data_IF_727892280756
#
_entry.id   IF_727892280756
#
_cell.length_a   1.000
_cell.length_b   1.000
_cell.length_c   1.000
_cell.angle_alpha   90.00
_cell.angle_beta   90.00
_cell.angle_gamma   90.00
#
_symmetry.space_group_name_H-M   'P 1'
#
loop_
_entity.id
_entity.type
_entity.pdbx_description
1 polymer ?
#
# COMPACT_ATOMS: atom_id res chain seq x y z
N UNK A 1 -38.25 -22.51 48.35
CA UNK A 1 -37.15 -21.43 47.18
C UNK A 1 -37.97 -21.48 45.76
N UNK A 2 -38.48 -19.92 45.79
CA UNK A 2 -39.41 -19.63 44.40
C UNK A 2 -38.20 -18.99 43.63
N UNK A 3 -38.23 -20.50 42.51
CA UNK A 3 -37.28 -20.19 41.30
C UNK A 3 -37.97 -19.74 40.44
N UNK A 4 -37.48 -18.29 39.94
CA UNK A 4 -38.83 -17.17 39.52
C UNK A 4 -38.33 -17.38 37.81
N UNK A 5 -39.27 -17.93 37.49
CA UNK A 5 -39.40 -18.62 35.71
C UNK A 5 -39.71 -17.53 35.00
N UNK A 6 -39.40 -16.50 35.52
CA UNK A 6 -39.77 -15.38 34.48
C UNK A 6 -37.63 -14.62 33.95
N UNK A 7 -36.92 -15.22 35.05
CA UNK A 7 -36.02 -14.94 34.78
C UNK A 7 -34.78 -15.28 33.33
N UNK A 8 -35.70 -16.78 32.90
CA UNK A 8 -34.62 -17.70 32.46
C UNK A 8 -35.29 -17.23 31.03
N UNK A 9 -36.46 -17.27 30.70
CA UNK A 9 -36.94 -16.62 29.42
C UNK A 9 -36.12 -15.48 28.97
N UNK A 10 -36.05 -14.62 29.51
CA UNK A 10 -35.46 -12.64 29.38
C UNK A 10 -33.55 -13.28 29.02
N UNK A 11 -32.84 -13.97 29.51
CA UNK A 11 -31.39 -14.39 29.26
C UNK A 11 -31.72 -14.91 27.80
N UNK A 12 -32.61 -16.09 27.31
CA UNK A 12 -33.10 -17.02 26.37
C UNK A 12 -32.83 -16.35 25.19
N UNK A 13 -34.16 -14.98 25.29
CA UNK A 13 -34.18 -13.86 24.51
C UNK A 13 -33.03 -12.91 24.01
N UNK A 14 -32.71 -12.45 24.68
CA UNK A 14 -31.26 -11.55 24.47
C UNK A 14 -30.21 -12.62 23.96
N UNK A 15 -30.00 -13.59 24.12
CA UNK A 15 -29.06 -14.87 23.18
C UNK A 15 -29.57 -14.81 22.14
N UNK A 16 -30.59 -14.95 21.54
CA UNK A 16 -31.35 -15.11 20.37
C UNK A 16 -31.44 -13.77 19.56
N UNK A 17 -31.53 -13.06 20.19
CA UNK A 17 -31.31 -11.55 19.94
C UNK A 17 -30.32 -11.40 18.89
N UNK A 18 -29.08 -11.49 19.89
CA UNK A 18 -27.75 -11.38 19.47
C UNK A 18 -27.08 -12.44 18.20
N UNK A 19 -27.90 -13.57 17.92
CA UNK A 19 -27.64 -14.61 16.69
C UNK A 19 -28.46 -13.85 15.43
N UNK A 20 -29.45 -13.74 15.57
CA UNK A 20 -30.64 -12.82 14.58
C UNK A 20 -29.78 -12.08 13.70
N UNK A 21 -29.01 -11.57 14.49
CA UNK A 21 -28.05 -9.98 13.74
C UNK A 21 -26.63 -10.46 12.80
N UNK A 22 -26.27 -12.16 13.06
CA UNK A 22 -25.33 -12.29 12.33
C UNK A 22 -25.43 -12.90 10.97
N UNK A 23 -26.98 -13.31 10.64
CA UNK A 23 -27.51 -13.89 9.37
C UNK A 23 -27.40 -12.97 8.46
N UNK A 24 -27.18 -11.68 8.21
CA UNK A 24 -27.07 -10.77 7.42
C UNK A 24 -25.65 -10.08 6.88
N UNK A 25 -24.49 -10.74 7.50
CA UNK A 25 -22.69 -10.49 6.98
C UNK A 25 -22.68 -11.37 6.12
N UNK A 26 -21.82 -11.22 5.16
CA UNK A 26 -21.01 -11.99 3.92
C UNK A 26 -19.88 -12.94 4.65
N UNK A 27 -19.46 -12.23 5.75
CA UNK A 27 -18.35 -12.79 6.28
C UNK A 27 -18.49 -14.39 7.15
N UNK A 28 -17.76 -14.84 6.22
CA UNK A 28 -17.52 -16.62 6.56
C UNK A 28 -16.31 -16.50 7.46
N UNK A 29 -15.55 -16.19 7.72
CA UNK A 29 -14.53 -16.31 8.64
C UNK A 29 -13.74 -14.94 9.20
N UNK A 30 -13.41 -14.69 10.24
CA UNK A 30 -12.77 -13.83 10.93
C UNK A 30 -11.55 -14.12 11.53
N UNK A 31 -10.18 -13.51 11.39
CA UNK A 31 -9.24 -13.27 11.73
C UNK A 31 -8.37 -12.14 12.54
N UNK A 32 -7.56 -12.52 13.94
CA UNK A 32 -7.16 -11.88 14.41
C UNK A 32 -5.70 -11.29 13.97
N UNK A 33 -5.58 -10.05 13.64
CA UNK A 33 -4.11 -9.66 13.26
C UNK A 33 -3.21 -9.06 14.30
N UNK A 34 -3.88 -8.33 15.16
CA UNK A 34 -3.61 -7.53 16.45
C UNK A 34 -3.45 -6.08 16.50
N UNK A 35 -2.26 -5.66 16.07
CA UNK A 35 -1.90 -3.92 15.97
C UNK A 35 -1.32 -4.03 14.61
N UNK A 36 -1.90 -2.86 13.82
CA UNK A 36 -1.45 -2.36 12.62
C UNK A 36 -0.68 -0.85 12.58
N UNK A 37 -0.12 -0.48 12.51
CA UNK A 37 0.37 1.26 12.26
C UNK A 37 0.92 1.35 10.88
N UNK A 38 0.75 2.36 10.39
CA UNK A 38 0.72 3.60 9.26
C UNK A 38 0.84 4.61 9.10
N UNK A 39 0.87 5.55 8.17
CA UNK A 39 0.43 6.77 8.12
C UNK A 39 -1.10 6.89 7.42
N UNK A 40 -1.78 7.66 7.80
CA UNK A 40 -2.93 7.84 7.89
C UNK A 40 -2.66 8.71 6.36
N UNK A 41 -3.43 8.50 5.23
CA UNK A 41 -3.79 8.93 3.53
C UNK A 41 -5.15 9.82 3.97
N UNK A 42 -4.65 11.36 3.35
CA UNK A 42 -5.64 12.36 3.17
C UNK A 42 -6.62 11.82 1.97
N UNK A 43 -6.96 10.90 1.71
CA UNK A 43 -7.12 10.81 0.03
C UNK A 43 -8.98 10.25 -0.08
N UNK A 44 -9.67 11.12 1.14
CA UNK A 44 -10.96 11.12 1.01
C UNK A 44 -11.73 11.96 0.24
N UNK A 45 -12.28 12.05 -0.86
CA UNK A 45 -13.08 12.74 -1.51
C UNK A 45 -13.79 13.80 -0.54
N UNK A 46 -13.92 14.56 0.19
CA UNK A 46 -14.63 15.30 1.62
C UNK A 46 -16.20 15.52 0.21
N UNK A 47 -15.97 15.50 -1.00
CA UNK A 47 -17.18 16.38 -1.30
C UNK A 47 -18.24 14.97 -1.61
N UNK A 48 -17.76 13.80 -1.83
CA UNK A 48 -18.18 12.70 -2.27
C UNK A 48 -18.75 11.44 -0.86
N UNK A 49 -18.45 11.87 0.35
CA UNK A 49 -18.81 12.04 2.26
C UNK A 49 -20.40 11.17 1.88
N UNK A 50 -21.14 12.82 1.24
CA UNK A 50 -22.75 12.43 1.71
C UNK A 50 -23.19 10.97 0.70
N UNK A 51 -23.02 11.36 -0.26
CA UNK A 51 -23.98 10.80 -1.28
C UNK A 51 -23.43 9.10 -0.98
N UNK A 52 -21.69 8.75 -0.87
CA UNK A 52 -21.52 7.50 -0.51
C UNK A 52 -22.07 7.05 0.89
N UNK A 53 -22.45 7.72 2.05
CA UNK A 53 -23.23 7.92 3.23
C UNK A 53 -24.65 7.33 3.20
N UNK A 54 -25.30 7.97 2.41
CA UNK A 54 -27.09 7.51 2.27
C UNK A 54 -27.22 6.00 1.69
N UNK A 55 -26.24 5.86 0.68
CA UNK A 55 -26.60 4.62 -0.27
C UNK A 55 -25.68 3.23 0.41
N UNK A 56 -24.79 3.47 1.37
CA UNK A 56 -23.93 2.16 2.03
C UNK A 56 -24.46 1.55 3.11
N UNK A 57 -25.45 2.30 4.26
CA UNK A 57 -25.55 1.31 5.12
C UNK A 57 -26.12 0.31 5.15
N UNK A 58 -26.86 -0.46 4.20
CA UNK A 58 -27.42 -1.61 4.62
C UNK A 58 -26.10 -1.99 3.62
N UNK A 59 -25.60 -1.73 2.65
CA UNK A 59 -24.64 -2.10 2.15
C UNK A 59 -22.85 -2.94 3.05
N UNK A 60 -23.14 -1.54 4.18
CA UNK A 60 -22.16 -1.98 5.25
C UNK A 60 -22.20 -2.98 6.15
N UNK A 61 -23.35 -2.69 6.45
CA UNK A 61 -23.90 -3.92 7.73
C UNK A 61 -23.45 -5.55 6.93
N UNK A 62 -24.26 -5.57 5.27
CA UNK A 62 -24.00 -6.92 4.68
C UNK A 62 -22.43 -7.01 4.78
N UNK A 63 -22.19 -6.02 4.10
CA UNK A 63 -20.64 -6.71 3.81
C UNK A 63 -19.62 -6.87 5.01
N UNK A 64 -19.71 -6.23 5.89
CA UNK A 64 -18.62 -5.74 6.68
C UNK A 64 -19.06 -6.16 8.62
N UNK A 65 -20.59 -6.53 8.78
CA UNK A 65 -21.06 -6.70 9.96
C UNK A 65 -21.46 -5.70 11.14
N UNK A 66 -21.22 -4.27 10.60
CA UNK A 66 -21.22 -2.95 11.14
C UNK A 66 -22.27 -2.52 11.47
N UNK A 67 -22.52 -2.22 12.70
CA UNK A 67 -23.56 -1.75 13.61
C UNK A 67 -24.09 -0.32 13.26
N UNK A 68 -23.01 -0.12 13.25
CA UNK A 68 -22.55 1.87 12.64
C UNK A 68 -23.06 2.51 11.68
N UNK A 69 -24.21 3.40 11.71
CA UNK A 69 -24.87 3.99 10.68
C UNK A 69 -24.02 4.64 9.54
N UNK A 70 -22.33 4.77 10.16
CA UNK A 70 -21.75 5.78 9.77
C UNK A 70 -19.80 5.37 10.43
N UNK A 71 -19.18 3.90 10.06
CA UNK A 71 -18.16 3.63 10.38
C UNK A 71 -17.35 4.69 9.86
N UNK A 72 -16.32 5.03 11.29
CA UNK A 72 -14.94 5.31 10.71
C UNK A 72 -14.20 4.93 9.73
N UNK A 73 -13.58 4.98 8.52
CA UNK A 73 -13.35 4.42 7.48
C UNK A 73 -11.78 5.08 7.28
N UNK A 74 -10.61 4.50 7.57
CA UNK A 74 -9.00 4.92 7.44
C UNK A 74 -8.59 4.24 5.95
N UNK A 75 -7.61 4.95 5.61
CA UNK A 75 -6.25 4.24 4.72
C UNK A 75 -5.29 4.70 5.11
N UNK A 76 -4.18 3.71 4.86
CA UNK A 76 -3.23 3.49 5.74
C UNK A 76 -2.12 3.51 4.54
N UNK A 77 -1.77 5.16 4.19
CA UNK A 77 -0.60 4.31 3.00
C UNK A 77 0.45 3.34 2.89
N UNK A 78 1.08 3.41 3.88
CA UNK A 78 2.86 2.89 4.48
C UNK A 78 1.87 1.82 5.67
N UNK A 79 1.00 0.63 5.25
CA UNK A 79 0.29 -0.15 6.03
C UNK A 79 1.19 -1.33 6.44
N UNK A 80 1.88 -1.57 7.83
CA UNK A 80 2.67 -2.66 8.21
C UNK A 80 1.51 -3.65 8.04
N UNK A 81 0.21 -3.93 7.80
CA UNK A 81 -0.26 -4.80 7.29
C UNK A 81 -0.72 -4.27 5.88
N UNK A 82 -0.13 -5.17 4.76
CA UNK A 82 0.04 -4.98 3.13
C UNK A 82 -1.55 -5.66 2.83
N UNK A 83 -2.21 -6.76 3.84
CA UNK A 83 -3.41 -7.62 3.12
C UNK A 83 -4.49 -6.78 3.11
N UNK A 84 -4.53 -5.68 4.02
CA UNK A 84 -5.80 -4.25 4.00
C UNK A 84 -5.01 -3.21 3.74
N UNK A 85 -5.81 -2.67 2.79
CA UNK A 85 -5.76 -1.02 2.38
C UNK A 85 -6.83 0.49 2.72
N UNK A 86 -7.81 -0.23 3.43
CA UNK A 86 -9.01 0.02 4.23
C UNK A 86 -9.39 -0.57 5.71
N UNK A 87 -9.70 0.19 6.63
CA UNK A 87 -9.99 0.04 8.25
C UNK A 87 -11.09 0.67 8.45
N UNK A 88 -11.63 -0.31 9.25
CA UNK A 88 -13.36 0.18 9.27
C UNK A 88 -13.31 -0.01 10.70
N UNK A 89 -13.97 1.36 11.67
CA UNK A 89 -14.07 1.33 12.79
C UNK A 89 -16.02 0.90 13.31
N UNK A 90 -16.52 0.06 13.88
CA UNK A 90 -18.05 0.02 13.99
C UNK A 90 -18.80 1.31 15.30
N UNK A 91 -17.95 2.51 14.71
CA UNK A 91 -18.65 3.70 15.85
C UNK A 91 -19.13 4.72 14.53
N UNK A 92 -20.02 4.97 14.89
CA UNK A 92 -21.21 6.02 14.10
C UNK A 92 -20.34 7.66 14.09
N UNK A 93 -20.13 8.03 13.33
CA UNK A 93 -19.54 9.51 13.31
C UNK A 93 -20.44 10.54 12.27
N UNK A 94 -20.73 11.08 12.38
CA UNK A 94 -21.56 12.10 11.56
C UNK A 94 -20.02 13.01 10.32
N UNK A 95 -21.06 13.31 9.01
CA UNK A 95 -20.05 13.69 8.24
C UNK A 95 -19.16 14.65 8.45
N UNK A 96 -19.37 15.70 9.60
CA UNK A 96 -18.45 16.85 10.42
C UNK A 96 -17.57 16.54 11.10
N UNK A 97 -17.44 15.43 12.15
CA UNK A 97 -17.06 14.43 12.62
C UNK A 97 -15.81 13.73 11.95
N UNK A 98 -16.25 13.22 10.93
CA UNK A 98 -15.32 12.15 10.05
C UNK A 98 -14.60 13.53 9.25
N UNK A 99 -14.54 14.05 8.35
CA UNK A 99 -13.87 15.52 7.89
C UNK A 99 -13.05 15.98 9.12
N UNK A 100 -13.43 16.56 10.11
CA UNK A 100 -12.53 17.04 11.25
C UNK A 100 -11.25 16.24 11.80
N UNK A 101 -11.92 14.62 12.20
CA UNK A 101 -10.73 13.83 12.27
C UNK A 101 -10.19 13.57 11.21
N UNK A 102 -10.51 13.29 10.10
CA UNK A 102 -9.13 13.05 9.59
C UNK A 102 -8.57 14.14 8.80
N UNK A 103 -9.26 15.06 8.93
CA UNK A 103 -8.11 16.34 9.05
C UNK A 103 -7.00 16.96 9.82
N UNK A 104 -7.64 16.39 11.15
CA UNK A 104 -6.72 16.53 11.96
C UNK A 104 -5.59 15.69 11.84
N UNK A 105 -5.92 14.15 11.59
CA UNK A 105 -4.73 12.80 11.23
C UNK A 105 -4.24 12.93 10.16
N UNK A 106 -4.52 13.77 9.26
CA UNK A 106 -4.19 13.06 7.94
C UNK A 106 -2.53 13.47 8.17
N UNK A 107 -1.93 12.93 7.31
CA UNK A 107 -0.38 12.45 7.71
C UNK A 107 0.35 12.05 8.53
N UNK A 108 -0.07 12.17 10.14
CA UNK A 108 0.05 11.47 11.21
C UNK A 108 0.54 9.78 11.18
N UNK A 109 1.49 9.48 12.06
CA UNK A 109 1.39 8.15 11.90
C UNK A 109 0.81 7.83 13.04
N UNK A 110 0.08 6.32 12.64
CA UNK A 110 -0.94 5.77 13.49
C UNK A 110 -1.17 4.64 13.83
N UNK A 111 -1.35 4.20 15.26
CA UNK A 111 -1.53 2.18 15.43
C UNK A 111 -3.09 2.29 15.53
N UNK A 112 -3.17 0.99 15.07
CA UNK A 112 -4.84 0.22 15.19
C UNK A 112 -4.49 -0.56 16.12
N UNK A 113 -5.68 -1.07 17.02
CA UNK A 113 -5.90 -1.64 17.91
C UNK A 113 -6.92 -2.76 17.68
N UNK A 114 -6.37 -4.02 18.04
CA UNK A 114 -7.50 -5.10 17.84
C UNK A 114 -7.93 -5.11 16.45
N UNK A 115 -7.38 -4.95 15.62
CA UNK A 115 -7.62 -5.52 14.48
C UNK A 115 -7.45 -6.87 13.89
N UNK A 116 -9.13 -6.99 13.16
CA UNK A 116 -9.16 -7.89 12.26
C UNK A 116 -9.71 -8.07 10.99
N UNK A 117 -9.25 -8.97 10.25
CA UNK A 117 -9.35 -9.27 8.95
C UNK A 117 -10.81 -10.21 9.17
N UNK A 118 -11.22 -10.02 8.03
CA UNK A 118 -12.66 -10.75 7.72
C UNK A 118 -12.48 -11.14 6.05
N UNK A 119 -12.95 -12.21 5.89
CA UNK A 119 -12.89 -13.33 4.82
C UNK A 119 -14.69 -13.24 4.30
N UNK A 120 -14.75 -12.80 2.96
CA UNK A 120 -16.26 -12.86 2.65
C UNK A 120 -16.52 -12.82 1.02
N UNK A 121 -18.11 -12.63 0.94
CA UNK A 121 -18.15 -12.76 -1.05
C UNK A 121 -18.06 -11.15 -1.66
N UNK A 122 -17.33 -10.20 -0.57
CA UNK A 122 -17.42 -8.59 -0.73
C UNK A 122 -15.69 -8.44 -0.70
N UNK A 123 -14.98 -8.95 -0.84
CA UNK A 123 -13.37 -8.75 -0.92
C UNK A 123 -12.67 -9.20 0.51
N UNK A 124 -11.45 -8.44 0.56
CA UNK A 124 -10.81 -8.96 2.15
C UNK A 124 -10.92 -7.44 2.52
N UNK A 125 -11.51 -7.51 3.86
CA UNK A 125 -11.60 -6.16 4.52
C UNK A 125 -11.50 -6.46 6.09
N UNK A 126 -10.62 -5.13 6.98
CA UNK A 126 -10.62 -5.33 7.63
C UNK A 126 -11.15 -4.23 9.04
N UNK A 127 -11.61 -4.55 10.12
CA UNK A 127 -11.92 -3.77 10.76
C UNK A 127 -11.07 -4.02 12.53
N UNK A 128 -11.01 -2.45 13.03
CA UNK A 128 -9.98 -2.02 13.83
C UNK A 128 -10.75 -1.73 15.41
N UNK A 129 -10.67 -2.02 16.24
CA UNK A 129 -11.06 -1.33 17.82
C UNK A 129 -10.59 -0.62 18.24
N UNK A 130 -9.21 0.26 18.41
CA UNK A 130 -8.68 0.98 18.97
C UNK A 130 -7.90 1.88 18.11
N UNK A 131 -7.50 3.02 18.57
CA UNK A 131 -7.12 4.30 17.68
C UNK A 131 -6.23 4.87 18.27
N UNK A 132 -4.64 4.87 17.99
CA UNK A 132 -3.45 5.84 19.10
C UNK A 132 -2.89 6.49 18.04
N UNK A 133 -2.35 8.03 18.20
CA UNK A 133 -1.44 8.58 17.19
C UNK A 133 -0.24 8.25 17.67
N UNK A 134 1.01 7.77 16.91
CA UNK A 134 2.06 7.59 17.06
C UNK A 134 3.38 8.81 17.07
N UNK A 135 3.06 10.05 15.96
CA UNK A 135 3.66 10.70 15.87
C UNK A 135 2.64 11.60 15.31
N UNK A 136 3.14 13.28 15.16
CA UNK A 136 2.34 13.90 14.36
C UNK A 136 2.47 13.79 12.80
N UNK A 137 1.47 14.43 11.60
CA UNK A 137 2.07 14.80 10.64
C UNK A 137 3.12 15.79 10.33
N UNK A 138 3.91 16.63 11.03
CA UNK A 138 4.82 17.40 11.02
C UNK A 138 6.08 16.66 11.59
N UNK A 139 5.69 15.67 12.80
CA UNK A 139 7.14 14.98 12.91
C UNK A 139 7.25 13.97 12.20
N UNK A 140 6.34 13.61 11.42
CA UNK A 140 6.41 12.54 10.33
C UNK A 140 7.24 13.27 8.88
N UNK A 141 6.62 14.35 8.55
CA UNK A 141 7.40 15.68 7.54
C UNK A 141 9.06 15.55 8.03
N UNK A 142 8.89 16.17 9.26
CA UNK A 142 10.73 16.44 9.19
C UNK A 142 11.38 15.14 9.13
N UNK A 143 11.02 14.00 10.12
CA UNK A 143 11.54 12.81 9.72
C UNK A 143 11.79 12.46 8.54
N UNK A 144 11.11 12.47 7.41
CA UNK A 144 11.09 12.33 5.96
C UNK A 144 12.31 12.91 5.78
N UNK A 145 11.97 14.59 5.98
CA UNK A 145 12.64 15.84 5.27
C UNK A 145 14.73 15.25 5.93
N UNK A 146 14.57 15.01 7.10
CA UNK A 146 16.12 14.48 7.62
C UNK A 146 16.68 12.81 7.06
N UNK A 147 15.85 12.13 7.00
CA UNK A 147 16.11 10.97 6.14
C UNK A 147 16.29 11.24 4.47
N UNK A 148 15.91 12.05 3.56
CA UNK A 148 16.23 12.29 2.53
C UNK A 148 17.49 12.81 2.61
N UNK A 149 17.83 14.35 3.35
CA UNK A 149 19.34 14.84 3.91
C UNK A 149 20.34 14.14 4.05
N UNK A 150 19.98 12.42 4.99
CA UNK A 150 21.00 12.20 5.26
C UNK A 150 21.19 10.85 4.18
N UNK A 151 20.56 10.90 3.39
CA UNK A 151 20.33 9.60 2.31
C UNK A 151 21.11 10.59 0.51
N UNK A 152 20.64 11.62 0.67
CA UNK A 152 22.04 12.81 -0.08
C UNK A 152 23.17 13.04 0.16
N UNK A 153 23.58 12.38 1.33
CA UNK A 153 24.64 12.75 2.18
C UNK A 153 25.54 11.43 2.12
N UNK A 154 24.63 10.76 2.27
CA UNK A 154 25.10 8.96 2.22
C UNK A 154 25.50 9.00 0.55
N UNK A 155 25.09 9.68 -0.37
CA UNK A 155 25.48 9.26 -1.78
C UNK A 155 27.29 9.57 -1.30
N UNK A 156 28.03 8.14 -1.11
CA UNK A 156 29.50 8.58 -1.44
C UNK A 156 29.55 8.36 -3.18
N UNK A 157 30.01 9.96 -3.62
CA UNK A 157 30.30 10.14 -4.72
C UNK A 157 31.68 9.38 -5.07
N UNK A 158 31.02 8.46 -5.74
CA UNK A 158 31.95 7.76 -6.81
C UNK A 158 31.83 8.74 -8.09
N UNK A 159 32.72 9.55 -7.79
CA UNK A 159 33.22 10.32 -9.21
C UNK A 159 32.79 9.93 -10.38
N UNK A 160 32.34 11.20 -11.31
CA UNK A 160 31.84 11.06 -12.95
C UNK A 160 32.76 9.81 -13.47
N UNK A 161 32.63 8.60 -14.26
CA UNK A 161 33.03 7.90 -14.58
C UNK A 161 32.30 6.57 -15.52
N UNK A 162 33.04 6.26 -16.44
CA UNK A 162 32.26 5.28 -17.46
C UNK A 162 32.43 3.82 -16.65
N UNK A 163 31.46 3.12 -16.77
CA UNK A 163 30.91 1.56 -16.53
C UNK A 163 31.04 0.49 -17.69
N UNK A 164 30.60 1.01 -18.62
CA UNK A 164 30.19 0.48 -20.01
C UNK A 164 28.84 -0.15 -20.34
N UNK A 165 29.13 -1.20 -21.12
CA UNK A 165 27.20 -1.88 -21.43
C UNK A 165 27.27 -2.99 -20.11
N UNK A 166 26.15 -2.85 -19.61
CA UNK A 166 25.42 -3.62 -18.81
C UNK A 166 24.26 -4.65 -19.22
N UNK A 167 24.41 -6.57 -19.21
CA UNK A 167 23.83 -7.24 -19.38
C UNK A 167 22.61 -7.23 -18.42
N UNK A 168 21.18 -7.14 -18.31
CA UNK A 168 20.05 -6.81 -17.76
C UNK A 168 19.19 -7.74 -17.72
N UNK A 169 18.31 -7.98 -17.25
CA UNK A 169 16.85 -8.30 -17.10
C UNK A 169 16.12 -7.55 -16.38
N UNK A 170 15.30 -6.52 -17.72
CA UNK A 170 14.39 -5.66 -17.57
C UNK A 170 13.22 -6.00 -16.96
N UNK A 171 13.52 -5.39 -15.53
CA UNK A 171 11.53 -5.23 -14.70
C UNK A 171 10.47 -4.48 -14.82
N UNK A 172 10.88 -2.83 -15.38
CA UNK A 172 10.35 -2.20 -15.86
C UNK A 172 11.07 -1.06 -16.94
N UNK A 173 10.90 -0.88 -17.69
CA UNK A 173 10.99 0.43 -19.18
C UNK A 173 9.96 1.43 -19.06
N UNK A 174 10.65 2.68 -18.68
CA UNK A 174 9.62 4.10 -18.52
C UNK A 174 10.65 4.90 -19.52
N UNK A 175 9.95 5.98 -19.97
CA UNK A 175 10.92 6.92 -20.91
C UNK A 175 12.18 7.43 -19.83
N UNK A 176 12.24 7.54 -19.15
CA UNK A 176 13.07 8.24 -18.25
C UNK A 176 14.08 6.98 -17.23
N UNK A 177 13.97 6.07 -17.28
CA UNK A 177 14.68 5.64 -16.56
C UNK A 177 14.07 3.79 -16.63
N UNK A 178 14.94 2.93 -16.20
CA UNK A 178 14.86 1.32 -16.04
C UNK A 178 15.04 1.10 -14.39
N UNK A 179 14.60 -0.31 -14.55
CA UNK A 179 14.26 -1.02 -13.23
C UNK A 179 15.15 -2.50 -13.78
N UNK A 180 15.99 -3.36 -13.03
CA UNK A 180 16.46 -4.17 -13.42
C UNK A 180 17.35 -4.88 -12.50
N UNK A 181 17.63 -6.28 -13.01
CA UNK A 181 18.36 -6.92 -12.53
C UNK A 181 19.83 -7.18 -13.27
N UNK A 182 21.05 -7.04 -12.51
CA UNK A 182 21.80 -7.42 -13.54
C UNK A 182 22.05 -9.07 -13.96
N UNK A 183 22.65 -9.34 -14.77
CA UNK A 183 22.97 -10.78 -15.47
C UNK A 183 24.38 -11.32 -14.95
N UNK A 184 24.63 -12.55 -15.06
CA UNK A 184 26.13 -12.91 -15.04
C UNK A 184 26.46 -13.46 -16.22
N UNK A 185 27.30 -14.26 -16.76
CA UNK A 185 28.06 -14.28 -17.92
C UNK A 185 27.35 -15.00 -17.85
N UNK A 186 26.43 -16.47 -17.31
CA UNK A 186 25.56 -17.44 -18.08
C UNK A 186 24.12 -16.48 -18.28
N UNK A 187 23.95 -15.12 -18.43
CA UNK A 187 22.82 -14.74 -18.71
C UNK A 187 21.39 -15.14 -17.55
N UNK A 188 21.89 -15.41 -16.39
CA UNK A 188 20.88 -15.53 -15.30
C UNK A 188 20.90 -14.16 -14.42
N UNK A 189 19.52 -13.59 -13.86
CA UNK A 189 19.94 -12.70 -12.65
C UNK A 189 20.55 -12.99 -11.06
N UNK A 190 21.26 -12.23 -11.53
CA UNK A 190 22.22 -12.11 -10.17
C UNK A 190 21.22 -11.86 -8.97
N UNK A 191 21.57 -12.61 -7.51
CA UNK A 191 20.36 -12.15 -6.98
C UNK A 191 20.55 -10.99 -5.76
N UNK A 192 21.97 -10.92 -5.45
CA UNK A 192 22.40 -9.82 -4.83
C UNK A 192 23.78 -9.18 -5.26
N UNK A 193 23.53 -8.01 -6.61
CA UNK A 193 24.36 -7.19 -6.94
C UNK A 193 24.91 -6.23 -6.32
N UNK A 194 26.36 -6.44 -5.65
CA UNK A 194 26.88 -5.38 -5.01
C UNK A 194 27.13 -4.63 -6.51
N UNK A 195 26.70 -3.79 -7.15
CA UNK A 195 26.98 -3.38 -8.75
C UNK A 195 26.59 -1.51 -8.24
N UNK A 196 27.46 -0.56 -8.49
CA UNK A 196 27.34 1.34 -8.25
C UNK A 196 25.86 1.37 -8.40
N UNK A 197 25.29 1.13 -9.47
CA UNK A 197 24.09 1.06 -10.20
C UNK A 197 22.62 0.42 -9.33
N UNK A 198 23.24 -0.21 -8.65
CA UNK A 198 21.79 -0.92 -7.84
C UNK A 198 21.23 -1.78 -8.80
N UNK A 199 19.98 -1.33 -8.52
CA UNK A 199 18.28 -1.65 -9.76
C UNK A 199 18.10 -0.72 -10.61
N UNK A 200 18.50 0.40 -10.55
CA UNK A 200 17.74 1.83 -11.27
C UNK A 200 19.02 2.33 -12.02
N UNK A 201 18.50 2.59 -13.19
CA UNK A 201 19.04 3.67 -14.09
C UNK A 201 18.49 4.21 -14.77
N UNK A 202 18.89 5.55 -15.25
CA UNK A 202 18.19 7.15 -15.74
C UNK A 202 18.64 6.78 -17.55
N UNK A 203 17.44 7.02 -18.38
CA UNK A 203 17.70 6.98 -19.78
C UNK A 203 17.77 8.08 -20.49
N UNK A 204 19.07 8.77 -21.42
CA UNK A 204 19.68 10.06 -21.73
C UNK A 204 20.13 9.39 -22.95
N UNK A 205 19.29 9.64 -24.01
CA UNK A 205 18.20 10.84 -24.18
C UNK A 205 17.07 9.88 -24.12
N UNK A 206 16.44 10.78 -23.31
CA UNK A 206 14.62 10.45 -22.82
C UNK A 206 14.16 9.27 -24.00
N UNK A 207 13.89 8.35 -23.98
CA UNK A 207 12.96 7.12 -24.91
C UNK A 207 11.43 7.43 -25.02
N UNK A 208 10.76 7.91 -25.97
CA UNK A 208 9.85 8.38 -26.82
C UNK A 208 9.03 7.21 -26.43
N UNK A 209 7.28 7.50 -25.74
CA UNK A 209 6.35 6.62 -25.31
C UNK A 209 5.92 5.84 -26.33
N UNK A 210 5.98 6.32 -27.75
CA UNK A 210 5.47 5.55 -28.57
C UNK A 210 6.91 4.07 -28.96
N UNK A 211 7.93 4.47 -28.61
CA UNK A 211 8.85 3.77 -29.02
C UNK A 211 8.48 2.30 -27.89
N UNK A 212 8.71 2.54 -26.74
CA UNK A 212 8.39 1.98 -25.41
C UNK A 212 7.47 0.51 -25.55
N UNK A 213 6.72 1.39 -26.18
CA UNK A 213 5.52 0.14 -26.36
C UNK A 213 6.10 -1.28 -27.59
N UNK A 214 6.40 -0.89 -28.35
CA UNK A 214 7.58 -1.75 -29.54
C UNK A 214 8.35 -1.92 -28.61
N UNK A 215 9.06 -1.76 -27.80
CA UNK A 215 10.67 -2.32 -27.29
C UNK A 215 9.90 -2.82 -26.12
N UNK A 216 8.98 -2.55 -25.34
CA UNK A 216 8.18 -3.90 -24.61
C UNK A 216 8.16 -5.11 -25.24
N UNK A 217 7.30 -5.36 -26.52
CA UNK A 217 7.23 -6.78 -27.35
C UNK A 217 7.88 -7.12 -28.06
N UNK A 218 9.17 -6.72 -27.68
CA UNK A 218 10.69 -6.97 -28.10
C UNK A 218 11.16 -7.67 -27.31
N UNK A 219 10.94 -6.93 -26.23
CA UNK A 219 11.90 -7.40 -24.82
C UNK A 219 10.94 -8.64 -24.26
N UNK A 220 9.76 -8.80 -24.20
CA UNK A 220 9.60 -9.72 -24.11
C UNK A 220 9.66 -11.29 -25.13
N UNK A 221 9.85 -10.99 -26.52
CA UNK A 221 10.56 -12.28 -27.18
C UNK A 221 12.02 -12.89 -26.29
N UNK A 222 12.82 -12.00 -25.66
CA UNK A 222 14.21 -12.34 -25.40
C UNK A 222 13.95 -12.29 -23.94
N UNK A 223 13.10 -12.74 -23.10
CA UNK A 223 12.65 -13.31 -21.95
C UNK A 223 13.25 -11.85 -21.24
N UNK A 224 12.78 -10.70 -21.22
CA UNK A 224 13.20 -9.32 -21.06
C UNK A 224 15.10 -9.21 -20.75
N UNK A 225 15.41 -9.63 -21.36
CA UNK A 225 17.07 -9.47 -21.85
C UNK A 225 17.29 -8.27 -22.34
N UNK A 226 18.17 -7.82 -21.86
CA UNK A 226 18.44 -6.23 -22.04
C UNK A 226 20.07 -6.05 -22.55
N UNK A 227 20.59 -5.23 -23.13
CA UNK A 227 21.94 -4.44 -23.19
C UNK A 227 21.54 -2.98 -22.83
N UNK A 228 22.05 -2.38 -21.47
CA UNK A 228 22.06 -1.09 -20.90
C UNK A 228 23.31 -0.35 -21.73
N UNK A 229 23.07 0.55 -23.12
CA UNK A 229 24.50 0.61 -23.91
C UNK A 229 25.00 1.70 -22.97
N UNK A 230 26.63 2.02 -22.76
CA UNK A 230 26.98 2.99 -22.55
C UNK A 230 26.85 4.09 -21.36
N UNK A 231 26.40 2.76 -20.29
CA UNK A 231 26.27 3.04 -18.79
C UNK A 231 27.35 4.27 -18.08
N UNK A 232 26.77 5.37 -17.48
CA UNK A 232 28.25 6.11 -16.73
C UNK A 232 27.07 6.55 -15.56
N UNK A 233 28.31 6.82 -14.59
CA UNK A 233 27.84 7.22 -13.14
C UNK A 233 28.25 8.73 -13.72
N UNK A 234 26.96 9.76 -13.28
CA UNK A 234 26.93 11.21 -13.55
C UNK A 234 26.26 11.54 -12.11
N UNK A 235 26.77 12.38 -12.04
CA UNK A 235 26.16 13.42 -9.85
C UNK A 235 25.56 12.55 -9.37
N UNK A 236 25.92 10.89 -9.26
CA UNK A 236 25.83 10.07 -8.26
C UNK A 236 24.31 9.06 -8.64
N UNK A 237 24.22 9.28 -10.42
CA UNK A 237 23.29 8.26 -10.92
C UNK A 237 23.97 7.92 -12.10
N UNK A 238 23.60 6.38 -12.22
CA UNK A 238 23.63 5.66 -13.26
C UNK A 238 22.65 5.99 -14.26
N UNK A 239 23.20 6.42 -15.64
CA UNK A 239 22.39 7.18 -16.96
C UNK A 239 23.27 5.67 -17.97
N UNK A 240 22.55 5.30 -18.58
CA UNK A 240 22.79 4.77 -19.60
C UNK A 240 21.94 5.16 -21.40
N UNK A 241 22.73 5.21 -22.26
CA UNK A 241 22.31 5.93 -23.48
C UNK A 241 21.48 5.48 -24.37
N UNK A 242 21.22 4.22 -24.36
CA UNK A 242 20.26 3.02 -25.01
C UNK A 242 19.66 1.47 -24.24
N UNK A 243 18.85 1.52 -24.70
CA UNK A 243 18.47 -0.10 -23.88
C UNK A 243 18.21 -0.88 -25.23
N UNK A 244 19.17 -2.15 -25.67
CA UNK A 244 18.98 -2.77 -26.63
C UNK A 244 18.25 -4.17 -26.35
N UNK A 245 17.39 -5.16 -26.50
CA UNK A 245 16.86 -6.24 -26.50
C UNK A 245 18.18 -7.27 -26.41
N UNK A 246 18.65 -7.85 -25.90
CA UNK A 246 19.46 -9.59 -26.58
C UNK A 246 18.75 -10.53 -27.06
N UNK A 247 18.96 -10.47 -28.07
CA UNK A 247 19.01 -11.38 -29.16
C UNK A 247 19.90 -12.66 -28.51
N UNK A 248 19.43 -13.98 -28.34
CA UNK A 248 20.33 -15.07 -27.89
C UNK A 248 21.53 -15.25 -29.46
#
# INVERSE_FOLDING_TARGET
MIFNKKSIFVVVWVLFSLHALANNSSIKRSESVGVVSGILASKTSIAEIPLMYNSSRENMARAYGLKAQYPLELFLGNSSYRSCRMYYKDESYTAEEYITFVNKYAGASIELSGVQRHYGAGGLQCTFTGFKVLASAEDVAKKKAEQKKAQQDKVVVAGDHVIGDMRVSMLKLMPEFALFRLLDEDGKPVKDPKHECGNRIYIDPVIDRGVIYAFRAELNKYANRAILKNVKMMNGKCIAEKVVPLSL
#
